data_IF_226670025595
#
_entry.id   IF_226670025595
#
_cell.length_a   1.000
_cell.length_b   1.000
_cell.length_c   1.000
_cell.angle_alpha   90.00
_cell.angle_beta   90.00
_cell.angle_gamma   90.00
#
_symmetry.space_group_name_H-M   'P 1'
#
loop_
_entity.id
_entity.type
_entity.pdbx_description
1 polymer ?
#
# COMPACT_ATOMS: atom_id res chain seq x y z
N UNK A 1 -10.32 -3.71 29.03
CA UNK A 1 -10.42 -1.94 28.03
C UNK A 1 -8.67 -2.14 27.33
N UNK A 2 -7.84 -1.88 27.87
CA UNK A 2 -6.34 -1.94 27.29
C UNK A 2 -6.38 -2.95 26.28
N UNK A 3 -6.32 -4.05 26.62
CA UNK A 3 -6.24 -5.69 25.86
C UNK A 3 -7.51 -5.89 24.82
N UNK A 4 -8.70 -5.08 24.90
CA UNK A 4 -8.87 -5.00 23.33
C UNK A 4 -8.66 -3.43 22.27
N UNK A 5 -7.90 -2.59 22.82
CA UNK A 5 -7.28 -1.93 22.01
C UNK A 5 -6.20 -2.36 21.71
N UNK A 6 -5.37 -3.16 22.23
CA UNK A 6 -3.74 -4.01 21.93
C UNK A 6 -3.88 -4.82 20.76
N UNK A 7 -5.39 -5.69 20.95
CA UNK A 7 -5.43 -6.37 19.81
C UNK A 7 -6.43 -5.76 18.55
N UNK A 8 -6.69 -4.95 18.54
CA UNK A 8 -7.43 -3.87 17.36
C UNK A 8 -6.20 -4.05 16.53
N UNK A 9 -5.04 -3.11 17.16
CA UNK A 9 -4.30 -2.41 17.11
C UNK A 9 -2.90 -3.72 16.43
N UNK A 10 -2.80 -4.77 17.08
CA UNK A 10 -1.96 -5.65 16.67
C UNK A 10 -2.31 -6.29 15.27
N UNK A 11 -3.97 -6.53 14.78
CA UNK A 11 -4.61 -6.34 13.47
C UNK A 11 -4.53 -5.54 13.01
N UNK A 12 -4.31 -4.45 13.22
CA UNK A 12 -4.16 -3.30 12.00
C UNK A 12 -2.98 -3.39 11.54
N UNK A 13 -1.58 -3.76 12.60
CA UNK A 13 -0.23 -4.28 12.30
C UNK A 13 -0.24 -5.10 11.17
N UNK A 14 -1.00 -6.35 11.74
CA UNK A 14 -0.77 -7.22 10.46
C UNK A 14 -1.44 -6.89 9.04
N UNK A 15 -2.66 -5.94 8.53
CA UNK A 15 -2.76 -5.82 7.69
C UNK A 15 -1.97 -4.67 6.95
N UNK A 16 -1.61 -3.52 7.59
CA UNK A 16 -0.45 -2.79 7.02
C UNK A 16 0.55 -3.36 6.66
N UNK A 17 1.32 -4.79 7.12
CA UNK A 17 2.26 -5.50 6.80
C UNK A 17 1.83 -6.72 5.65
N UNK A 18 1.19 -6.55 5.71
CA UNK A 18 0.22 -7.12 4.23
C UNK A 18 0.08 -6.80 3.08
N UNK A 19 -0.29 -5.04 3.23
CA UNK A 19 -0.22 -4.24 1.85
C UNK A 19 1.03 -3.88 1.88
N UNK A 20 2.00 -3.47 2.82
CA UNK A 20 3.33 -3.09 2.31
C UNK A 20 3.79 -4.63 1.35
N UNK A 21 3.66 -5.63 1.70
CA UNK A 21 4.52 -6.77 1.06
C UNK A 21 3.95 -7.00 -0.04
N UNK A 22 2.41 -6.54 -0.50
CA UNK A 22 1.63 -6.55 -1.65
C UNK A 22 2.66 -5.66 -2.69
N UNK A 23 2.26 -4.34 -1.73
CA UNK A 23 3.47 -3.28 -2.73
C UNK A 23 4.56 -3.50 -3.39
N UNK A 24 5.61 -4.06 -2.33
CA UNK A 24 6.57 -4.94 -2.49
C UNK A 24 7.08 -5.51 -3.55
N UNK A 25 6.07 -6.30 -3.92
CA UNK A 25 5.65 -7.16 -4.99
C UNK A 25 5.53 -6.85 -6.14
N UNK A 26 4.36 -5.79 -6.01
CA UNK A 26 3.79 -5.46 -7.42
C UNK A 26 4.63 -4.29 -8.09
N UNK A 27 5.81 -3.72 -6.76
CA UNK A 27 7.11 -2.67 -7.66
C UNK A 27 7.82 -4.06 -8.19
N UNK A 28 8.41 -4.69 -7.49
CA UNK A 28 9.19 -5.66 -8.54
C UNK A 28 8.88 -5.83 -9.78
N UNK A 29 7.52 -6.48 -9.61
CA UNK A 29 6.91 -7.38 -10.84
C UNK A 29 6.97 -5.80 -11.97
N UNK A 30 6.63 -4.40 -11.55
CA UNK A 30 7.00 -3.24 -12.85
C UNK A 30 8.07 -2.85 -12.90
N UNK A 31 9.18 -3.46 -12.43
CA UNK A 31 10.33 -3.27 -12.82
C UNK A 31 11.03 -4.34 -13.71
N UNK A 32 10.31 -5.97 -13.58
CA UNK A 32 10.56 -7.01 -14.56
C UNK A 32 9.78 -6.79 -15.58
N UNK A 33 8.77 -6.05 -15.71
CA UNK A 33 7.60 -5.50 -17.09
C UNK A 33 8.40 -4.72 -17.80
N UNK A 34 8.88 -4.04 -17.42
CA UNK A 34 9.79 -2.98 -18.04
C UNK A 34 11.28 -3.18 -18.72
N UNK A 35 12.32 -4.33 -17.61
CA UNK A 35 13.21 -4.44 -18.50
C UNK A 35 13.61 -5.60 -19.54
N UNK A 36 12.45 -6.74 -19.16
CA UNK A 36 12.06 -7.57 -20.09
C UNK A 36 11.15 -7.15 -21.31
N UNK A 37 9.87 -5.98 -21.57
CA UNK A 37 9.13 -5.54 -22.31
C UNK A 37 7.90 -6.53 -22.45
N UNK A 38 7.96 -7.28 -20.90
CA UNK A 38 6.98 -8.10 -21.03
C UNK A 38 5.27 -7.09 -20.44
N UNK A 39 4.77 -6.97 -21.57
CA UNK A 39 3.53 -6.67 -21.42
C UNK A 39 2.18 -6.83 -21.13
N UNK A 40 2.25 -7.96 -20.29
CA UNK A 40 1.48 -8.82 -19.86
C UNK A 40 1.65 -9.00 -18.51
N UNK A 41 2.82 -8.98 -17.89
CA UNK A 41 3.45 -8.50 -16.46
C UNK A 41 2.92 -7.09 -16.07
N UNK A 42 3.30 -6.20 -17.01
CA UNK A 42 2.82 -5.02 -16.81
C UNK A 42 1.31 -4.33 -16.76
N UNK A 43 0.33 -5.40 -17.46
CA UNK A 43 -1.01 -5.13 -17.20
C UNK A 43 -1.21 -5.90 -15.70
N UNK A 44 -0.62 -7.18 -15.34
CA UNK A 44 -1.35 -7.81 -14.06
C UNK A 44 -0.50 -6.82 -13.10
N UNK A 45 0.49 -6.20 -12.85
CA UNK A 45 0.46 -4.89 -11.91
C UNK A 45 -0.87 -4.00 -11.85
N UNK A 46 -1.23 -3.48 -12.95
CA UNK A 46 -2.32 -2.50 -12.93
C UNK A 46 -3.20 -2.99 -12.29
N UNK A 47 -3.68 -4.48 -12.69
CA UNK A 47 -4.82 -5.17 -12.36
C UNK A 47 -5.04 -5.53 -10.79
N UNK A 48 -3.61 -5.70 -10.34
CA UNK A 48 -3.36 -5.70 -8.96
C UNK A 48 -3.30 -4.78 -8.09
N UNK A 49 -2.93 -3.74 -8.43
CA UNK A 49 -3.08 -2.34 -8.30
C UNK A 49 -4.13 -2.08 -7.12
N UNK A 50 -5.78 -2.69 -7.93
CA UNK A 50 -7.20 -2.52 -7.30
C UNK A 50 -7.48 -3.14 -5.96
N UNK A 51 -6.55 -4.34 -5.67
CA UNK A 51 -6.89 -5.12 -4.83
C UNK A 51 -5.62 -3.79 -3.51
N UNK A 52 -4.79 -3.75 -3.90
CA UNK A 52 -3.66 -2.95 -2.86
C UNK A 52 -4.52 -1.63 -2.45
N UNK A 53 -5.01 -0.89 -3.92
CA UNK A 53 -6.09 0.50 -3.13
C UNK A 53 -7.13 -0.16 -1.89
N UNK A 54 -7.94 -1.31 -2.14
CA UNK A 54 -8.95 -1.75 -1.59
C UNK A 54 -8.39 -2.36 0.05
N UNK A 55 -7.22 -2.52 -0.02
CA UNK A 55 -7.24 -2.86 1.16
C UNK A 55 -6.17 -2.04 1.61
N UNK A 56 -5.76 -0.71 1.64
CA UNK A 56 -5.27 0.56 2.09
C UNK A 56 -6.67 1.14 2.83
N UNK A 57 -8.09 1.48 1.46
CA UNK A 57 -8.89 1.95 2.50
C UNK A 57 -9.55 0.85 3.47
N UNK A 58 -9.10 0.15 3.85
CA UNK A 58 -9.38 -0.93 4.93
C UNK A 58 -8.44 -0.68 6.05
N UNK A 59 -7.36 -1.05 5.79
CA UNK A 59 -6.65 0.06 6.83
C UNK A 59 -6.77 1.37 7.45
N UNK A 60 -6.75 2.30 6.24
CA UNK A 60 -7.30 3.68 7.08
C UNK A 60 -8.94 3.32 7.32
N UNK A 61 -9.88 2.59 6.89
CA UNK A 61 -10.64 2.82 8.18
C UNK A 61 -11.02 2.10 9.35
N UNK A 62 -9.85 0.53 9.36
CA UNK A 62 -9.66 0.03 10.82
C UNK A 62 -8.86 1.15 11.87
N UNK A 63 -8.32 2.04 11.42
CA UNK A 63 -7.84 3.33 11.85
C UNK A 63 -8.51 4.26 12.57
N UNK A 64 -9.61 4.51 11.69
CA UNK A 64 -10.41 5.30 11.74
C UNK A 64 -11.32 4.91 12.69
N UNK A 65 -11.70 3.91 12.59
CA UNK A 65 -12.71 2.46 13.64
C UNK A 65 -11.89 2.79 15.45
N UNK A 66 -10.42 2.84 15.38
CA UNK A 66 -10.16 2.53 16.47
C UNK A 66 -9.91 3.82 16.98
N UNK A 67 -9.87 5.00 16.76
CA UNK A 67 -9.70 6.02 16.72
C UNK A 67 -10.91 6.41 17.47
N UNK A 68 -12.48 6.14 16.58
CA UNK A 68 -13.74 6.94 17.36
C UNK A 68 -13.76 6.08 18.77
N UNK A 69 -13.76 4.98 18.43
CA UNK A 69 -14.28 3.69 19.56
C UNK A 69 -12.86 3.91 20.98
N UNK A 70 -11.95 4.09 21.23
CA UNK A 70 -11.32 3.56 21.71
C UNK A 70 -10.79 4.70 22.33
N UNK A 71 -10.46 6.29 21.58
CA UNK A 71 -10.27 7.92 21.79
C UNK A 71 -8.57 7.71 22.79
N UNK A 72 -8.08 7.33 22.13
CA UNK A 72 -6.44 6.76 22.56
C UNK A 72 -5.49 8.13 22.62
N UNK A 73 -5.07 8.36 23.57
CA UNK A 73 -3.91 9.41 23.85
C UNK A 73 -2.43 8.61 23.82
N UNK A 74 -1.52 10.19 23.94
CA UNK A 74 -0.36 9.89 23.88
C UNK A 74 0.61 8.91 22.75
N UNK A 75 1.06 8.07 23.37
CA UNK A 75 1.48 6.88 22.71
C UNK A 75 0.77 6.30 21.28
N UNK A 76 -0.35 5.87 22.17
CA UNK A 76 -1.43 5.25 21.17
C UNK A 76 -1.90 6.05 20.13
N UNK A 77 -2.27 7.39 20.43
CA UNK A 77 -2.69 8.23 19.42
C UNK A 77 -1.38 8.41 18.02
N UNK A 78 -0.40 9.06 18.50
CA UNK A 78 0.94 9.18 17.76
C UNK A 78 1.37 8.12 17.13
N UNK A 79 1.15 6.50 17.52
CA UNK A 79 1.49 5.45 16.84
C UNK A 79 -0.01 5.07 15.37
N UNK A 80 -1.59 5.78 15.67
CA UNK A 80 -2.28 5.10 15.00
C UNK A 80 -1.64 6.17 13.73
N UNK A 81 -1.74 7.60 14.14
CA UNK A 81 -1.24 9.04 13.37
C UNK A 81 0.09 8.32 12.17
N UNK A 82 0.58 7.78 12.69
CA UNK A 82 1.83 7.25 12.27
C UNK A 82 1.38 5.97 11.21
N UNK A 83 0.52 4.89 11.45
CA UNK A 83 0.11 4.07 10.54
C UNK A 83 -0.37 4.77 9.48
N UNK A 84 -1.65 5.81 9.52
CA UNK A 84 -1.94 6.32 8.46
C UNK A 84 -1.45 7.41 7.92
N UNK A 85 -0.27 7.81 7.83
CA UNK A 85 1.06 8.47 7.03
C UNK A 85 1.68 7.28 6.27
N UNK A 86 1.79 5.79 6.92
CA UNK A 86 2.58 4.84 6.25
C UNK A 86 1.98 4.67 5.75
N UNK A 87 0.54 4.29 5.61
CA UNK A 87 -0.69 3.81 4.62
C UNK A 87 -0.52 4.60 3.46
N UNK A 88 -0.81 5.86 3.48
CA UNK A 88 -0.60 7.21 2.43
C UNK A 88 1.14 6.62 1.61
N UNK A 89 1.66 7.08 2.29
CA UNK A 89 3.20 6.48 1.60
C UNK A 89 2.99 5.17 0.59
N UNK A 90 2.53 4.08 1.36
CA UNK A 90 2.59 3.04 0.46
C UNK A 90 1.47 2.75 -0.80
N UNK A 91 0.71 3.08 -0.43
CA UNK A 91 -0.17 3.41 -1.69
C UNK A 91 0.54 4.45 -2.59
N UNK A 92 0.80 5.36 -2.31
CA UNK A 92 1.99 6.38 -3.73
C UNK A 92 3.47 5.54 -4.23
N UNK A 93 3.63 4.57 -3.18
CA UNK A 93 4.41 3.87 -4.02
C UNK A 93 3.66 2.45 -4.82
N UNK A 94 2.66 2.06 -4.76
CA UNK A 94 1.84 0.91 -5.76
C UNK A 94 1.72 1.66 -6.71
N UNK A 95 0.95 3.33 -6.95
CA UNK A 95 0.53 4.05 -7.47
C UNK A 95 1.77 4.27 -8.91
N UNK A 96 2.70 4.62 -7.86
CA UNK A 96 4.70 4.96 -8.86
C UNK A 96 4.58 3.27 -9.85
N UNK A 97 4.62 2.05 -8.82
CA UNK A 97 4.56 1.22 -9.20
C UNK A 97 3.63 0.90 -10.73
N UNK A 98 2.78 1.06 -11.14
CA UNK A 98 1.87 1.04 -11.90
C UNK A 98 2.05 1.86 -13.23
N UNK A 99 3.03 3.16 -12.53
CA UNK A 99 3.65 4.09 -13.93
C UNK A 99 4.48 3.51 -13.93
N UNK A 100 5.50 3.18 -13.68
CA UNK A 100 6.73 2.24 -14.04
C UNK A 100 6.60 1.29 -14.98
N UNK A 101 5.36 0.62 -14.65
CA UNK A 101 4.85 -0.60 -15.60
C UNK A 101 4.72 -0.26 -17.02
N UNK A 102 3.79 0.80 -16.88
CA UNK A 102 3.75 1.75 -18.30
C UNK A 102 4.00 2.04 -18.93
N UNK A 103 5.56 2.04 -18.67
CA UNK A 103 6.73 2.31 -19.19
C UNK A 103 6.94 4.07 -19.44
N UNK A 104 6.31 5.05 -18.94
CA UNK A 104 6.35 6.54 -18.90
C UNK A 104 7.46 7.37 -18.53
N UNK A 105 8.71 6.78 -18.13
CA UNK A 105 10.35 6.87 -18.05
C UNK A 105 11.12 6.43 -18.98
N UNK A 106 11.12 5.32 -19.34
CA UNK A 106 12.09 4.27 -20.04
C UNK A 106 11.85 4.23 -21.76
N UNK A 107 11.17 5.07 -22.36
CA UNK A 107 11.17 5.06 -23.66
C UNK A 107 11.55 6.62 -24.35
N UNK A 108 12.84 6.96 -23.93
CA UNK A 108 13.34 8.28 -24.82
C UNK A 108 14.27 7.28 -25.43
N UNK A 109 14.31 6.74 -26.77
CA UNK A 109 14.83 6.17 -27.48
C UNK A 109 14.33 5.07 -28.28
N UNK A 110 13.00 4.93 -28.98
CA UNK A 110 12.37 4.14 -30.07
C UNK A 110 11.11 4.60 -30.41
N UNK A 111 11.39 5.26 -31.78
CA UNK A 111 10.01 5.21 -32.13
C UNK A 111 8.94 4.06 -32.61
N UNK A 112 7.91 4.24 -31.89
CA UNK A 112 6.72 3.82 -32.47
C UNK A 112 6.81 3.40 -34.18
#
# INVERSE_FOLDING_TARGET
MKIHLQKEIDRLKKRLFHLSSLVEENLERSIRAVCDGDTELAREVRRRDREIDLLEVEVEEDCLKILALHQPVAVDLRYLIAVLKMNNDIERIGDRAVNIARGKGCFAGSPL
#
